data_IF_728312255559
#
_entry.id   IF_728312255559
#
_cell.length_a   1.000
_cell.length_b   1.000
_cell.length_c   1.000
_cell.angle_alpha   90.00
_cell.angle_beta   90.00
_cell.angle_gamma   90.00
#
_symmetry.space_group_name_H-M   'P 1'
#
loop_
_entity.id
_entity.type
_entity.pdbx_description
1 polymer ?
#
# COMPACT_ATOMS: atom_id res chain seq x y z
N UNK A 1 -4.49 -6.51 10.69
CA UNK A 1 -4.33 -7.88 11.14
C UNK A 1 -5.94 -8.50 11.46
N UNK A 2 -6.93 -7.78 11.72
CA UNK A 2 -8.25 -7.44 12.72
C UNK A 2 -9.33 -7.84 10.87
N UNK A 3 -8.74 -7.29 9.88
CA UNK A 3 -9.84 -7.97 8.50
C UNK A 3 -9.14 -9.57 8.03
N UNK A 4 -8.07 -9.79 8.08
CA UNK A 4 -7.94 -11.14 7.75
C UNK A 4 -8.17 -11.96 8.78
N UNK A 5 -8.09 -12.17 10.15
CA UNK A 5 -8.91 -12.98 11.42
C UNK A 5 -10.55 -12.85 11.21
N UNK A 6 -11.14 -12.13 10.48
CA UNK A 6 -12.69 -11.89 10.15
C UNK A 6 -13.30 -12.35 8.81
N UNK A 7 -12.01 -12.07 8.13
CA UNK A 7 -11.70 -13.55 6.62
C UNK A 7 -11.70 -14.90 7.09
N UNK A 8 -10.58 -15.20 7.62
CA UNK A 8 -10.52 -16.40 7.95
C UNK A 8 -11.55 -16.77 8.92
N UNK A 9 -11.91 -16.24 10.17
CA UNK A 9 -13.08 -17.16 10.78
C UNK A 9 -14.38 -17.07 9.87
N UNK A 10 -14.34 -15.99 9.15
CA UNK A 10 -16.06 -15.96 8.12
C UNK A 10 -16.37 -17.55 6.94
N UNK A 11 -14.95 -17.75 6.39
CA UNK A 11 -14.93 -18.97 6.01
C UNK A 11 -14.13 -20.05 5.96
N UNK A 12 -14.24 -20.11 7.63
CA UNK A 12 -13.39 -21.48 8.59
C UNK A 12 -12.35 -21.95 7.94
N UNK A 13 -11.47 -20.80 7.57
CA UNK A 13 -9.86 -21.43 6.73
C UNK A 13 -8.63 -20.83 8.14
N UNK A 14 -7.29 -21.69 7.68
CA UNK A 14 -6.39 -21.01 8.59
C UNK A 14 -5.83 -19.99 8.32
N UNK A 15 -6.08 -18.78 8.85
CA UNK A 15 -4.97 -17.53 9.05
C UNK A 15 -4.01 -17.28 8.54
N UNK A 16 -3.01 -18.25 8.82
CA UNK A 16 -1.54 -18.68 8.47
C UNK A 16 -2.01 -18.55 6.52
N UNK A 17 -2.83 -19.33 6.39
CA UNK A 17 -2.82 -19.78 4.69
C UNK A 17 -3.51 -18.29 4.04
N UNK A 18 -4.11 -16.85 4.58
CA UNK A 18 -4.23 -15.91 4.21
C UNK A 18 -3.44 -14.85 4.52
N UNK A 19 -3.36 -13.75 2.99
CA UNK A 19 -2.98 -12.86 3.04
C UNK A 19 -3.55 -11.53 2.01
N UNK A 20 -3.13 -10.62 1.87
CA UNK A 20 -3.65 -9.51 1.48
C UNK A 20 -3.34 -9.19 -0.10
N UNK A 21 -4.50 -9.40 -1.48
CA UNK A 21 -3.74 -8.56 -2.36
C UNK A 21 -4.53 -7.44 -2.20
N UNK A 22 -3.63 -6.75 -3.34
CA UNK A 22 -3.56 -5.24 -3.36
C UNK A 22 -4.26 -4.45 -4.91
N UNK A 23 -5.10 -3.85 -4.60
CA UNK A 23 -5.75 -3.22 -6.12
C UNK A 23 -5.90 -2.03 -5.44
N UNK A 24 -5.44 -0.87 -6.83
CA UNK A 24 -5.63 0.63 -6.94
C UNK A 24 -6.84 0.90 -7.47
N UNK A 25 -7.91 1.51 -6.65
CA UNK A 25 -8.67 1.80 -7.27
C UNK A 25 -9.04 3.15 -8.43
N UNK A 26 -10.04 2.69 -9.60
CA UNK A 26 -10.23 3.58 -10.07
C UNK A 26 -10.80 4.77 -9.80
N UNK A 27 -11.51 4.58 -8.67
CA UNK A 27 -12.62 5.45 -7.98
C UNK A 27 -12.10 6.70 -6.97
N UNK A 28 -13.00 7.47 -6.87
CA UNK A 28 -12.04 8.61 -6.00
C UNK A 28 -12.80 8.15 -4.37
N UNK A 29 -12.11 8.88 -3.28
CA UNK A 29 -12.50 8.58 -2.10
C UNK A 29 -13.85 9.01 -1.80
N UNK A 30 -14.72 9.70 -2.67
CA UNK A 30 -15.63 10.10 -2.58
C UNK A 30 -16.62 9.00 -3.80
N UNK A 31 -16.78 8.55 -4.09
CA UNK A 31 -17.12 7.51 -4.70
C UNK A 31 -17.40 6.06 -3.82
N UNK A 32 -16.62 5.93 -3.56
CA UNK A 32 -16.54 4.36 -2.51
C UNK A 32 -17.52 4.63 -1.59
N UNK A 33 -19.24 4.92 -1.60
CA UNK A 33 -20.09 4.57 -0.80
C UNK A 33 -20.24 3.39 -0.13
N UNK A 34 -20.08 1.99 -1.14
CA UNK A 34 -19.93 0.77 -0.33
C UNK A 34 -18.95 0.09 0.51
N UNK A 35 -19.36 -0.75 1.48
CA UNK A 35 -18.06 -1.71 2.28
C UNK A 35 -17.95 -2.93 1.17
N UNK A 36 -16.92 -3.19 0.89
CA UNK A 36 -16.16 -4.32 0.10
C UNK A 36 -16.83 -5.37 0.73
N UNK A 37 -17.37 -6.38 0.05
CA UNK A 37 -17.72 -7.75 0.79
C UNK A 37 -16.50 -8.42 1.48
N UNK A 38 -15.52 -8.15 1.17
CA UNK A 38 -14.29 -9.00 1.92
C UNK A 38 -12.38 -7.83 1.58
N UNK A 39 -12.07 -7.49 2.82
CA UNK A 39 -11.39 -6.68 3.34
C UNK A 39 -11.73 -5.76 3.39
N UNK A 40 -11.18 -4.42 3.12
CA UNK A 40 -11.15 -3.58 2.96
C UNK A 40 -10.70 -2.27 2.22
N UNK A 41 -11.50 -0.89 2.15
CA UNK A 41 -10.84 0.39 1.61
C UNK A 41 -10.00 1.24 2.43
N UNK A 42 -8.86 1.61 2.16
CA UNK A 42 -8.16 2.41 2.35
C UNK A 42 -7.34 3.56 2.06
N UNK A 43 -7.13 4.60 2.28
CA UNK A 43 -7.15 5.90 1.64
C UNK A 43 -6.48 6.81 2.41
N UNK A 44 -5.99 8.19 2.12
CA UNK A 44 -5.55 9.36 2.82
C UNK A 44 -3.59 8.79 2.83
N UNK A 45 -3.14 7.89 1.88
CA UNK A 45 -1.77 7.54 1.86
C UNK A 45 -1.41 8.97 0.39
N UNK A 46 0.15 9.22 0.83
CA UNK A 46 1.07 9.72 0.17
C UNK A 46 2.18 9.03 -0.67
N UNK A 47 2.77 9.15 -1.60
CA UNK A 47 3.33 8.62 -2.21
C UNK A 47 4.73 9.71 -2.65
N UNK A 48 5.77 9.69 -1.72
CA UNK A 48 6.99 10.03 -2.05
C UNK A 48 7.97 9.57 -2.69
N UNK A 49 8.70 10.80 -3.17
CA UNK A 49 9.49 9.82 -4.37
C UNK A 49 9.03 9.59 -5.98
N UNK A 50 8.01 9.73 -6.18
CA UNK A 50 7.19 9.30 -7.26
C UNK A 50 6.06 9.53 -6.80
N UNK A 51 5.11 9.57 -8.27
CA UNK A 51 3.36 10.06 -8.20
C UNK A 51 2.57 8.63 -8.86
N UNK A 52 1.64 8.73 -8.52
CA UNK A 52 0.81 7.69 -9.02
C UNK A 52 -0.11 8.14 -9.80
N UNK A 53 0.19 7.85 -11.56
CA UNK A 53 -0.40 8.17 -12.67
C UNK A 53 -1.60 6.94 -13.03
N UNK A 54 -2.70 8.30 -13.03
CA UNK A 54 -4.17 7.81 -13.45
C UNK A 54 -4.44 7.45 -14.32
N UNK A 55 -3.74 7.91 -16.24
CA UNK A 55 -4.43 7.50 -16.87
C UNK A 55 -3.31 6.02 -17.33
N UNK A 56 -2.01 5.63 -16.67
CA UNK A 56 -1.28 4.57 -16.84
C UNK A 56 -1.52 3.56 -15.94
N UNK A 57 -2.46 3.63 -15.00
CA UNK A 57 -2.13 2.91 -13.67
C UNK A 57 -1.25 2.18 -13.11
N UNK A 58 -0.14 3.08 -13.17
CA UNK A 58 1.26 2.69 -12.58
C UNK A 58 1.63 4.15 -11.33
N UNK A 59 2.63 3.65 -11.42
CA UNK A 59 3.98 4.49 -10.20
C UNK A 59 4.20 5.09 -11.57
N UNK A 60 4.77 6.11 -11.34
CA UNK A 60 5.58 7.50 -12.39
C UNK A 60 6.60 7.88 -11.64
N UNK A 61 7.24 8.92 -12.70
CA UNK A 61 8.50 10.07 -11.64
C UNK A 61 7.75 11.11 -11.32
N UNK A 62 8.13 11.30 -10.57
CA UNK A 62 7.49 12.43 -9.76
C UNK A 62 7.80 13.46 -10.37
N UNK A 63 6.75 14.98 -10.50
CA UNK A 63 6.75 16.03 -11.69
C UNK A 63 7.92 17.00 -10.70
N UNK A 64 8.79 17.86 -11.51
CA UNK A 64 9.32 19.07 -10.81
C UNK A 64 8.86 20.13 -9.72
N UNK A 65 9.15 19.76 -8.68
CA UNK A 65 8.63 20.62 -6.86
C UNK A 65 7.25 19.94 -6.23
N UNK A 66 7.38 18.32 -6.88
CA UNK A 66 6.26 17.86 -6.20
C UNK A 66 6.66 17.40 -5.50
N UNK A 67 6.87 17.09 -4.46
CA UNK A 67 7.56 16.17 -3.24
C UNK A 67 6.49 14.93 -2.96
N UNK A 68 5.33 15.24 -2.62
CA UNK A 68 3.90 14.04 -2.58
C UNK A 68 3.02 14.48 -3.50
N UNK A 69 2.81 13.10 -3.61
CA UNK A 69 0.69 12.79 -4.69
C UNK A 69 0.12 12.23 -3.76
N UNK A 70 -1.28 12.29 -3.65
CA UNK A 70 -2.03 11.82 -3.08
C UNK A 70 -2.23 10.41 -3.79
N UNK A 71 -1.86 9.56 -3.11
CA UNK A 71 -2.11 7.88 -3.74
C UNK A 71 -3.93 7.58 -3.76
N UNK A 72 -4.64 6.90 -4.85
CA UNK A 72 -5.82 6.56 -5.00
C UNK A 72 -5.96 5.59 -3.72
N UNK A 73 -7.35 5.14 -3.76
CA UNK A 73 -8.28 3.75 -2.70
C UNK A 73 -7.56 3.09 -2.62
N UNK A 74 -7.04 2.22 -1.89
CA UNK A 74 -6.69 0.99 -2.01
C UNK A 74 -7.64 -0.23 -1.19
N UNK A 75 -7.79 -1.11 -2.06
CA UNK A 75 -8.71 -2.14 -1.60
C UNK A 75 -7.55 -3.35 -1.09
N UNK A 76 -7.54 -3.76 -0.15
CA UNK A 76 -6.88 -4.39 0.61
C UNK A 76 -8.13 -5.90 0.72
N UNK A 77 -7.40 -6.79 -0.26
CA UNK A 77 -8.47 -7.88 -0.34
C UNK A 77 -7.81 -9.58 0.09
N UNK A 78 -8.44 -9.93 1.30
CA UNK A 78 -7.32 -11.17 2.04
C UNK A 78 -8.25 -12.24 0.84
N UNK A 79 -7.12 -12.99 0.59
CA UNK A 79 -7.22 -14.24 -0.34
C UNK A 79 -6.10 -15.14 0.41
N UNK A 80 -6.80 -16.49 -0.04
CA UNK A 80 -6.06 -17.93 0.68
C UNK A 80 -5.63 -18.19 -0.64
N UNK A 81 -4.32 -18.81 0.27
CA UNK A 81 -3.04 -19.18 -0.51
C UNK A 81 -2.96 -18.76 -1.76
N UNK A 82 -2.38 -17.06 -1.48
CA UNK A 82 -1.99 -16.03 -2.60
C UNK A 82 -0.83 -16.30 -3.02
N UNK A 83 -0.70 -15.94 -4.25
CA UNK A 83 0.72 -15.78 -4.86
C UNK A 83 0.89 -14.68 -4.60
N UNK A 84 1.90 -14.30 -4.54
CA UNK A 84 2.72 -13.18 -4.54
C UNK A 84 3.18 -12.09 -6.29
N UNK A 85 2.62 -11.59 -6.84
CA UNK A 85 3.32 -11.38 -7.84
C UNK A 85 5.05 -11.04 -7.78
N UNK A 86 5.15 -11.57 -8.64
CA UNK A 86 6.57 -11.74 -9.38
C UNK A 86 7.59 -10.05 -10.10
N UNK A 87 6.22 -9.59 -10.35
CA UNK A 87 6.16 -8.69 -11.84
C UNK A 87 5.14 -7.58 -11.52
N UNK A 88 5.68 -6.71 -12.31
CA UNK A 88 4.66 -5.83 -12.81
C UNK A 88 3.99 -4.56 -11.57
N UNK A 89 5.09 -4.91 -10.30
CA UNK A 89 4.70 -4.07 -8.93
C UNK A 89 6.12 -3.81 -8.21
N UNK A 90 5.95 -2.55 -7.62
CA UNK A 90 6.75 -2.33 -6.79
C UNK A 90 6.14 -2.66 -5.34
N UNK A 91 7.08 -3.28 -3.89
CA UNK A 91 7.09 -3.67 -2.80
C UNK A 91 7.20 -2.08 -2.11
N UNK A 92 5.93 -1.48 -2.49
CA UNK A 92 6.88 -0.09 -1.47
C UNK A 92 6.00 0.04 -0.20
N UNK A 93 7.58 0.21 0.64
CA UNK A 93 7.18 0.21 2.52
C UNK A 93 5.93 1.72 2.51
N UNK A 94 5.28 1.60 3.43
CA UNK A 94 4.05 2.22 4.19
C UNK A 94 4.94 2.74 5.53
N UNK A 95 4.70 4.26 5.58
CA UNK A 95 5.27 4.57 6.86
C UNK A 95 4.30 5.69 7.58
N UNK A 96 4.69 5.81 8.50
CA UNK A 96 3.21 6.46 9.88
C UNK A 96 3.62 8.47 9.05
N UNK A 97 5.11 8.40 9.22
CA UNK A 97 5.44 10.28 8.86
C UNK A 97 7.25 10.29 7.90
N UNK A 98 7.13 11.50 7.75
CA UNK A 98 7.79 11.52 6.94
C UNK A 98 9.22 11.28 6.99
N UNK A 99 9.68 11.31 8.46
CA UNK A 99 11.22 11.24 8.64
C UNK A 99 11.47 10.08 8.52
N UNK A 100 10.57 9.05 8.54
CA UNK A 100 10.56 7.56 8.05
C UNK A 100 11.87 6.91 9.35
N UNK A 101 11.78 7.30 10.59
CA UNK A 101 12.87 7.24 11.36
C UNK A 101 11.96 7.18 12.78
N UNK A 102 11.73 5.67 13.68
CA UNK A 102 11.44 5.82 14.86
C UNK A 102 12.20 4.77 15.55
N UNK A 103 12.25 4.47 17.08
CA UNK A 103 12.30 3.85 18.17
C UNK A 103 12.34 2.65 17.25
N UNK A 104 13.89 1.50 17.04
CA UNK A 104 13.32 0.09 17.21
C UNK A 104 12.77 -0.93 18.08
N UNK A 105 11.47 -1.50 17.92
CA UNK A 105 10.51 -2.18 18.73
C UNK A 105 11.74 -3.49 19.11
N UNK A 106 11.27 -4.07 20.35
CA UNK A 106 11.56 -5.18 20.54
C UNK A 106 11.84 -6.45 19.32
N UNK A 107 10.92 -6.27 18.48
CA UNK A 107 10.64 -7.03 16.92
C UNK A 107 11.58 -6.66 16.12
N UNK A 108 12.47 -5.58 16.07
CA UNK A 108 13.27 -4.72 14.91
C UNK A 108 12.73 -4.25 13.96
N UNK A 109 11.47 -3.84 14.40
CA UNK A 109 10.94 -3.24 13.00
C UNK A 109 10.95 -1.97 13.58
N UNK A 110 11.29 -0.75 12.40
CA UNK A 110 10.89 0.78 13.33
C UNK A 110 9.50 0.94 13.79
N UNK A 111 9.50 1.57 14.57
CA UNK A 111 7.70 2.02 15.12
C UNK A 111 7.43 3.18 14.10
N UNK A 112 7.76 3.57 12.88
CA UNK A 112 7.62 4.08 11.92
C UNK A 112 6.96 3.40 10.51
N UNK A 113 7.64 1.91 10.72
CA UNK A 113 7.49 1.14 9.27
C UNK A 113 5.60 0.70 9.79
N UNK A 114 4.96 0.92 8.78
CA UNK A 114 3.36 0.16 9.00
C UNK A 114 2.97 -1.43 8.22
N UNK A 115 3.29 -1.30 6.99
CA UNK A 115 3.96 -2.41 6.22
C UNK A 115 3.90 -2.53 4.77
N UNK A 116 4.38 -3.28 3.85
CA UNK A 116 4.35 -3.03 2.42
C UNK A 116 3.13 -3.26 2.15
N UNK A 117 2.73 -2.68 0.76
CA UNK A 117 1.86 -2.52 -0.15
C UNK A 117 2.49 -2.54 -1.72
N UNK A 118 1.96 -3.69 -2.50
CA UNK A 118 1.88 -3.89 -3.81
C UNK A 118 1.67 -3.05 -4.68
N UNK A 119 2.26 -1.92 -4.98
CA UNK A 119 1.93 -0.73 -5.95
C UNK A 119 2.24 -1.42 -7.60
N UNK A 120 1.22 -1.08 -8.36
CA UNK A 120 1.28 -1.18 -9.63
C UNK A 120 2.87 -0.36 -10.63
N UNK A 121 3.82 -0.90 -11.02
CA UNK A 121 4.63 -0.52 -11.85
C UNK A 121 5.17 -0.80 -13.24
N UNK A 122 5.78 -0.23 -14.03
CA UNK A 122 6.07 -0.57 -15.32
C UNK A 122 8.22 -0.73 -14.94
N UNK A 123 8.31 -0.22 -13.78
CA UNK A 123 9.86 -0.62 -13.89
C UNK A 123 9.86 -1.24 -12.47
N UNK A 124 11.38 -1.73 -12.41
CA UNK A 124 11.52 -2.75 -11.82
C UNK A 124 11.94 -1.77 -9.70
N UNK A 125 11.64 -3.12 -9.31
CA UNK A 125 12.12 -2.56 -7.47
C UNK A 125 13.39 -2.09 -7.36
N UNK A 126 14.18 -2.62 -8.00
CA UNK A 126 15.70 -1.69 -7.91
C UNK A 126 15.48 0.11 -8.43
N UNK A 127 14.78 0.08 -9.10
CA UNK A 127 14.53 1.50 -9.62
C UNK A 127 14.20 2.33 -8.54
N UNK A 128 12.84 2.16 -7.97
CA UNK A 128 11.80 2.34 -6.85
C UNK A 128 12.86 2.66 -5.57
N UNK A 129 13.62 1.86 -5.53
CA UNK A 129 14.43 1.70 -3.59
C UNK A 129 15.38 2.83 -3.75
N UNK A 130 16.03 2.95 -5.11
CA UNK A 130 17.38 4.18 -5.27
C UNK A 130 16.56 5.17 -5.63
N UNK A 131 14.98 5.42 -5.73
CA UNK A 131 14.79 7.03 -5.15
C UNK A 131 14.03 7.33 -4.09
N UNK A 132 13.89 6.32 -3.32
CA UNK A 132 13.14 5.85 -1.92
C UNK A 132 12.29 6.22 -1.94
N UNK A 133 11.72 5.71 -2.67
CA UNK A 133 9.72 5.31 -2.72
C UNK A 133 8.96 5.17 -2.10
N UNK A 134 8.24 5.67 -1.17
CA UNK A 134 7.17 5.02 -0.28
C UNK A 134 5.81 5.71 -0.09
N UNK A 135 5.20 4.70 0.22
CA UNK A 135 4.00 5.16 1.00
C UNK A 135 3.50 5.78 2.29
N UNK A 136 3.31 6.92 2.54
CA UNK A 136 3.17 7.74 3.85
C UNK A 136 1.78 8.15 4.69
N UNK A 137 1.39 7.64 5.64
CA UNK A 137 0.16 8.25 6.18
C UNK A 137 0.47 9.62 6.67
N UNK A 138 0.99 10.09 7.01
CA UNK A 138 0.70 11.31 7.35
C UNK A 138 1.99 12.52 6.99
N UNK A 139 1.32 13.91 6.17
CA UNK A 139 2.41 14.87 6.00
C UNK A 139 2.68 15.25 7.20
N UNK A 140 3.62 15.93 7.83
CA UNK A 140 3.76 16.86 8.42
C UNK A 140 3.34 18.29 8.39
N UNK A 141 1.98 19.16 8.88
CA UNK A 141 1.35 20.44 9.19
C UNK A 141 1.75 21.08 10.16
#
# INVERSE_FOLDING_TARGET
TGTLQNFARKYVISIDTVSFGFQVMKLTSKDVIQTPTDGCYIRGLFVEGARWDPATHVLGESRAKELFTEMPVLWLQPEQNRQTPTSGIYMCPVYKTLTRAGTLSTTGHSTNFVFTIEVPSSKSQKYWIKRGVALICALNY
#
